data_IF_892671189717
#
_entry.id   IF_892671189717
#
_cell.length_a   1.000
_cell.length_b   1.000
_cell.length_c   1.000
_cell.angle_alpha   90.00
_cell.angle_beta   90.00
_cell.angle_gamma   90.00
#
_symmetry.space_group_name_H-M   'P 1'
#
loop_
_entity.id
_entity.type
_entity.pdbx_description
1 polymer ?
#
# COMPACT_ATOMS: atom_id res chain seq x y z
N UNK A 1 -22.30 -22.75 -5.36
CA UNK A 1 -21.14 -22.69 -5.93
C UNK A 1 -20.42 -21.49 -6.46
N UNK A 2 -21.77 -20.03 -6.62
CA UNK A 2 -21.33 -18.64 -6.51
C UNK A 2 -20.37 -18.27 -5.55
N UNK A 3 -20.67 -18.71 -4.20
CA UNK A 3 -19.83 -18.32 -3.04
C UNK A 3 -18.29 -18.83 -2.83
N UNK A 4 -18.61 -19.66 -3.49
CA UNK A 4 -16.68 -20.27 -3.52
C UNK A 4 -15.80 -19.78 -4.33
N UNK A 5 -16.57 -19.51 -5.87
CA UNK A 5 -16.24 -18.60 -7.23
C UNK A 5 -15.81 -17.28 -6.03
N UNK A 6 -17.08 -16.27 -6.12
CA UNK A 6 -16.28 -14.96 -5.37
C UNK A 6 -15.02 -14.79 -4.62
N UNK A 7 -15.38 -16.31 -3.70
CA UNK A 7 -14.27 -15.41 -2.67
C UNK A 7 -12.98 -16.05 -3.50
N UNK A 8 -12.43 -16.97 -4.27
CA UNK A 8 -11.70 -17.42 -5.13
C UNK A 8 -10.95 -15.68 -6.29
N UNK A 9 -12.02 -15.42 -6.98
CA UNK A 9 -11.91 -13.85 -7.29
C UNK A 9 -11.39 -12.95 -6.32
N UNK A 10 -12.16 -12.60 -4.70
CA UNK A 10 -11.39 -11.81 -4.46
C UNK A 10 -9.93 -12.40 -3.68
N UNK A 11 -9.70 -13.47 -3.59
CA UNK A 11 -8.34 -13.81 -3.10
C UNK A 11 -7.55 -13.67 -4.47
N UNK A 12 -7.58 -14.09 -5.37
CA UNK A 12 -6.91 -13.63 -6.96
C UNK A 12 -6.39 -12.00 -7.16
N UNK A 13 -7.64 -11.21 -6.21
CA UNK A 13 -7.37 -10.12 -6.65
C UNK A 13 -6.72 -9.74 -5.77
N UNK A 14 -6.61 -9.75 -4.46
CA UNK A 14 -5.67 -9.26 -3.13
C UNK A 14 -4.62 -9.65 -3.44
N UNK A 15 -4.17 -11.13 -4.07
CA UNK A 15 -2.52 -11.50 -4.46
C UNK A 15 -2.47 -10.33 -5.63
N UNK A 16 -3.44 -10.37 -6.82
CA UNK A 16 -2.50 -9.44 -8.01
C UNK A 16 -2.27 -7.87 -7.41
N UNK A 17 -3.16 -7.80 -6.21
CA UNK A 17 -2.72 -6.19 -5.28
C UNK A 17 -1.61 -5.99 -5.08
N UNK A 18 -1.23 -7.11 -4.58
CA UNK A 18 0.01 -7.65 -3.00
C UNK A 18 1.19 -7.49 -4.25
N UNK A 19 1.18 -8.14 -5.11
CA UNK A 19 1.78 -8.36 -6.21
C UNK A 19 2.21 -7.59 -7.01
N UNK A 20 1.61 -6.53 -7.49
CA UNK A 20 1.46 -4.99 -7.96
C UNK A 20 2.23 -4.32 -7.27
N UNK A 21 2.04 -4.03 -5.90
CA UNK A 21 2.48 -3.32 -4.95
C UNK A 21 3.30 -3.60 -4.44
N UNK A 22 4.17 -4.57 -4.55
CA UNK A 22 5.53 -5.14 -4.80
C UNK A 22 6.65 -4.74 -5.72
N UNK A 23 5.79 -5.07 -6.93
CA UNK A 23 6.44 -4.43 -8.13
C UNK A 23 6.89 -3.21 -8.29
N UNK A 24 5.61 -2.58 -7.74
CA UNK A 24 6.05 -0.72 -7.88
C UNK A 24 6.67 -0.19 -6.37
N UNK A 25 6.86 -1.00 -5.67
CA UNK A 25 8.19 -0.72 -4.87
C UNK A 25 9.46 -0.87 -5.01
N UNK A 26 9.18 -1.89 -5.72
CA UNK A 26 10.77 -2.40 -6.50
C UNK A 26 10.81 -1.61 -7.50
N UNK A 27 10.23 -1.17 -8.63
CA UNK A 27 10.86 -0.43 -9.20
C UNK A 27 10.85 1.33 -8.95
N UNK A 28 10.23 2.11 -7.86
CA UNK A 28 10.91 3.21 -7.23
C UNK A 28 11.85 2.82 -6.72
N UNK A 29 12.14 1.82 -6.46
CA UNK A 29 13.75 1.65 -5.33
C UNK A 29 14.72 1.56 -6.21
N UNK A 30 14.31 1.29 -7.09
CA UNK A 30 15.03 1.07 -8.58
C UNK A 30 15.61 2.63 -9.21
N UNK A 31 14.63 3.63 -9.01
CA UNK A 31 14.52 4.63 -9.16
C UNK A 31 15.42 5.69 -8.29
N UNK A 32 16.25 5.37 -7.58
CA UNK A 32 16.88 5.86 -6.16
C UNK A 32 16.19 6.96 -5.41
N UNK A 33 14.91 6.91 -5.67
CA UNK A 33 13.56 7.58 -4.77
C UNK A 33 13.53 7.43 -3.68
N UNK A 34 14.57 7.77 -2.80
CA UNK A 34 14.42 7.59 -1.21
C UNK A 34 12.85 7.55 -0.73
N UNK A 35 12.25 6.42 -0.94
CA UNK A 35 11.06 6.49 -0.48
C UNK A 35 10.63 6.74 0.90
N UNK A 36 9.89 8.17 1.13
CA UNK A 36 9.58 8.58 2.33
C UNK A 36 8.15 8.13 3.25
N UNK A 37 8.15 7.96 3.81
CA UNK A 37 6.71 6.81 4.35
C UNK A 37 6.07 7.88 4.31
N UNK A 38 6.18 9.32 4.72
CA UNK A 38 4.87 10.52 4.56
C UNK A 38 4.50 10.19 2.96
N UNK A 39 5.31 9.84 2.18
CA UNK A 39 4.95 10.11 0.34
C UNK A 39 3.79 9.47 0.43
N UNK A 40 4.08 8.09 0.73
CA UNK A 40 2.96 6.64 0.05
C UNK A 40 1.83 6.88 0.83
N UNK A 41 1.88 7.51 2.24
CA UNK A 41 0.66 7.51 3.22
C UNK A 41 0.03 9.22 2.57
N UNK A 42 0.60 9.89 2.36
CA UNK A 42 -0.42 11.16 1.64
C UNK A 42 -0.19 10.75 0.44
N UNK A 43 0.03 10.21 -0.79
CA UNK A 43 -0.40 9.68 -1.73
C UNK A 43 -1.52 9.14 -1.47
N UNK A 44 -1.74 7.78 -0.62
CA UNK A 44 -3.10 6.81 -0.59
C UNK A 44 -4.34 8.11 -0.30
N UNK A 45 -3.93 9.07 0.41
CA UNK A 45 -4.70 10.11 0.80
C UNK A 45 -5.22 10.86 -0.24
N UNK A 46 -4.25 11.36 -0.88
CA UNK A 46 -4.99 12.20 -2.18
C UNK A 46 -5.11 12.00 -3.04
N UNK A 47 -4.97 10.31 -3.23
CA UNK A 47 -5.41 9.90 -4.53
C UNK A 47 -6.87 9.81 -4.47
N UNK A 48 -7.69 9.09 -3.63
CA UNK A 48 -8.49 9.74 -3.20
C UNK A 48 -9.45 10.74 -3.02
N UNK A 49 -8.96 11.83 -2.15
CA UNK A 49 -9.57 13.04 -1.90
C UNK A 49 -9.67 14.16 -2.92
N UNK A 50 -8.62 13.85 -4.41
CA UNK A 50 -8.16 14.85 -5.13
C UNK A 50 -10.25 14.90 -5.77
N UNK A 51 -10.10 13.59 -6.54
CA UNK A 51 -11.44 13.89 -7.35
C UNK A 51 -13.00 13.92 -6.30
N UNK A 52 -12.73 12.79 -4.99
CA UNK A 52 -13.87 13.29 -3.93
C UNK A 52 -14.18 15.11 -3.66
N UNK A 53 -13.01 15.66 -3.80
CA UNK A 53 -13.23 17.30 -3.57
C UNK A 53 -13.40 18.10 -5.01
N UNK A 54 -13.13 17.45 -6.05
CA UNK A 54 -13.45 18.43 -7.37
C UNK A 54 -14.52 18.00 -7.76
N UNK A 55 -15.03 16.72 -7.83
CA UNK A 55 -16.39 15.97 -8.26
C UNK A 55 -17.26 15.35 -7.20
N UNK A 56 -18.49 16.09 -7.07
CA UNK A 56 -19.52 15.83 -6.38
C UNK A 56 -20.35 14.48 -6.85
N UNK A 57 -19.91 14.21 -7.91
CA UNK A 57 -20.35 13.19 -8.22
C UNK A 57 -19.83 12.16 -9.60
N UNK A 58 -18.65 11.62 -8.55
CA UNK A 58 -17.81 10.54 -9.30
C UNK A 58 -18.63 9.37 -9.39
N UNK A 59 -18.49 9.18 -10.81
CA UNK A 59 -18.96 7.59 -11.38
C UNK A 59 -18.68 6.67 -10.61
N UNK A 60 -19.10 5.62 -10.20
CA UNK A 60 -18.78 4.45 -9.26
C UNK A 60 -18.00 3.05 -9.46
N UNK A 61 -17.49 3.11 -10.87
CA UNK A 61 -16.19 2.51 -11.94
C UNK A 61 -14.89 3.89 -11.13
N UNK A 62 -15.08 4.66 -11.68
CA UNK A 62 -13.74 5.76 -11.36
C UNK A 62 -13.49 5.60 -9.90
N UNK A 63 -14.37 5.87 -8.77
CA UNK A 63 -14.61 5.36 -7.14
C UNK A 63 -13.68 4.01 -7.00
N UNK A 64 -14.16 2.83 -7.40
CA UNK A 64 -13.62 1.80 -7.12
C UNK A 64 -12.45 1.69 -7.87
N UNK A 65 -12.06 2.50 -8.89
CA UNK A 65 -10.16 2.50 -9.25
C UNK A 65 -9.51 3.35 -8.02
N UNK A 66 -10.41 4.06 -7.59
CA UNK A 66 -9.46 5.16 -6.59
C UNK A 66 -9.57 4.66 -5.28
N UNK A 67 -10.30 3.78 -4.81
CA UNK A 67 -10.01 3.00 -3.80
C UNK A 67 -9.26 1.97 -3.95
N UNK A 68 -9.18 1.48 -4.74
CA UNK A 68 -8.25 0.21 -5.26
C UNK A 68 -6.74 0.72 -5.54
N UNK A 69 -6.49 2.11 -5.97
CA UNK A 69 -5.40 2.25 -5.85
C UNK A 69 -5.12 3.12 -4.53
N UNK A 70 -6.05 3.50 -3.69
CA UNK A 70 -5.58 3.87 -2.61
C UNK A 70 -5.29 2.70 -1.68
N UNK A 71 -5.75 1.59 -1.51
CA UNK A 71 -5.18 0.15 -1.10
C UNK A 71 -3.85 -0.19 -1.68
N UNK A 72 -3.73 0.24 -2.81
CA UNK A 72 -2.41 -0.43 -3.19
C UNK A 72 -1.09 0.57 -2.48
N UNK A 73 -1.54 1.53 -2.31
CA UNK A 73 -0.83 2.54 -1.84
C UNK A 73 -0.51 2.77 0.13
N UNK A 74 -1.81 1.97 0.28
CA UNK A 74 -1.84 1.95 1.90
C UNK A 74 -1.36 0.59 2.36
N UNK A 75 -0.93 -0.66 1.35
CA UNK A 75 -0.13 -1.67 1.49
C UNK A 75 1.01 -1.26 1.15
N UNK A 76 1.49 0.05 0.23
CA UNK A 76 3.25 0.26 0.15
C UNK A 76 3.61 0.33 1.04
N UNK A 77 2.90 1.52 2.35
CA UNK A 77 2.60 2.27 2.86
C UNK A 77 3.27 1.35 4.65
N UNK A 78 2.17 -0.06 4.15
CA UNK A 78 2.82 -0.89 5.74
C UNK A 78 3.73 -1.33 5.58
N UNK A 79 3.92 -2.12 4.45
CA UNK A 79 5.06 -2.94 4.23
C UNK A 79 6.78 -2.38 4.30
N UNK A 80 6.98 -1.20 3.65
CA UNK A 80 7.69 -0.01 3.80
C UNK A 80 8.01 0.48 5.88
N UNK A 81 7.18 0.43 6.40
CA UNK A 81 6.94 0.42 7.88
C UNK A 81 7.99 -0.27 8.64
N UNK A 82 7.04 -1.35 8.41
CA UNK A 82 7.77 -2.83 8.80
C UNK A 82 9.16 -3.22 8.30
N UNK A 83 9.17 -2.85 6.81
CA UNK A 83 11.20 -3.32 6.43
C UNK A 83 11.51 -2.28 7.33
N UNK A 84 11.56 -1.05 7.61
CA UNK A 84 12.46 -0.02 8.87
C UNK A 84 12.59 -0.13 9.95
N UNK A 85 11.27 -0.53 10.48
CA UNK A 85 11.13 -1.70 12.07
C UNK A 85 11.72 -2.46 12.08
N UNK A 86 11.95 -3.14 10.83
CA UNK A 86 13.18 -4.26 11.08
C UNK A 86 14.50 -3.82 10.66
N UNK A 87 14.75 -3.20 9.39
CA UNK A 87 15.83 -2.50 10.00
C UNK A 87 16.55 -1.90 11.48
N UNK A 88 15.59 -1.14 11.95
CA UNK A 88 15.74 -0.31 13.14
C UNK A 88 16.50 -1.67 14.21
N UNK A 89 15.29 -2.60 14.10
CA UNK A 89 16.00 -3.52 15.35
C UNK A 89 17.12 -4.56 15.24
N UNK A 90 17.46 -4.55 14.12
CA UNK A 90 18.43 -4.99 13.25
C UNK A 90 19.45 -3.93 13.92
N UNK A 91 19.62 -3.02 13.57
CA UNK A 91 20.71 -1.70 13.93
C UNK A 91 20.77 -1.58 15.32
N UNK A 92 19.71 -1.35 16.31
CA UNK A 92 19.72 -1.46 17.49
C UNK A 92 19.08 -2.49 18.38
N UNK A 93 19.93 -3.85 18.05
CA UNK A 93 19.78 -5.57 18.76
C UNK A 93 19.06 -4.87 20.28
N UNK A 94 17.83 -5.21 20.85
CA UNK A 94 17.23 -5.38 22.45
C UNK A 94 19.01 -6.16 23.03
N UNK A 95 19.69 -5.52 23.68
CA UNK A 95 20.44 -6.16 24.41
C UNK A 95 19.84 -6.70 25.89
N UNK A 96 19.16 -7.47 26.29
CA UNK A 96 18.47 -7.99 27.44
C UNK A 96 19.50 -7.89 28.69
N UNK A 97 19.38 -6.33 29.36
CA UNK A 97 20.34 -6.58 30.45
C UNK A 97 22.05 -6.54 30.65
N UNK A 98 22.19 -5.24 30.48
CA UNK A 98 23.42 -5.25 31.36
C UNK A 98 22.66 -4.39 32.65
N UNK A 99 22.14 -5.55 33.78
CA UNK A 99 21.87 -4.89 35.36
C UNK A 99 23.22 -4.76 35.79
#
# INVERSE_FOLDING_TARGET
MIFVLYWAVMFFAFLLLLAGTQFLLGWLKQRHIHINRWLFGVAAFLVVIIPHVLMRNVPLALDSVLYLLCAVFGIAFMTETHSKMLKYEKDHPFTPGNK
#
